data_IF_485945002841
#
_entry.id   IF_485945002841
#
_cell.length_a   1.000
_cell.length_b   1.000
_cell.length_c   1.000
_cell.angle_alpha   90.00
_cell.angle_beta   90.00
_cell.angle_gamma   90.00
#
_symmetry.space_group_name_H-M   'P 1'
#
loop_
_entity.id
_entity.type
_entity.pdbx_description
1 polymer ?
#
# COMPACT_ATOMS: atom_id res chain seq x y z
N UNK A 1 13.89 2.15 0.98
CA UNK A 1 13.60 1.58 -0.80
C UNK A 1 14.02 0.54 -0.98
N UNK A 2 15.49 1.08 -0.96
CA UNK A 2 16.24 -0.67 -0.97
C UNK A 2 15.44 -1.85 -0.22
N UNK A 3 15.09 -1.61 0.96
CA UNK A 3 14.64 -2.99 1.86
C UNK A 3 13.92 -3.68 1.43
N UNK A 4 12.77 -2.99 0.58
CA UNK A 4 11.40 -3.45 0.29
C UNK A 4 12.12 -4.21 -1.00
N UNK A 5 13.30 -4.58 -1.39
CA UNK A 5 13.46 -5.23 -3.02
C UNK A 5 13.92 -6.52 -1.58
N UNK A 6 14.25 -6.63 -0.10
CA UNK A 6 14.46 -7.89 0.23
C UNK A 6 13.52 -8.41 0.54
N UNK A 7 12.55 -8.04 0.74
CA UNK A 7 11.15 -8.90 0.78
C UNK A 7 11.18 -10.24 -0.50
N UNK A 8 10.96 -11.14 -0.01
CA UNK A 8 10.38 -12.54 -0.89
C UNK A 8 9.50 -12.16 -2.03
N UNK A 9 8.11 -11.95 -1.20
CA UNK A 9 7.16 -11.72 -1.94
C UNK A 9 7.05 -10.57 -2.53
N UNK A 10 7.17 -9.38 -2.42
CA UNK A 10 7.68 -8.57 -3.12
C UNK A 10 8.57 -8.39 -4.69
N UNK A 11 9.54 -9.20 -4.01
CA UNK A 11 10.68 -9.50 -5.47
C UNK A 11 9.75 -10.75 -6.55
N UNK A 12 9.09 -11.41 -5.84
CA UNK A 12 8.88 -12.16 -6.90
C UNK A 12 7.08 -11.89 -7.84
N UNK A 13 6.77 -10.92 -7.00
CA UNK A 13 5.44 -10.27 -7.28
C UNK A 13 5.64 -9.78 -8.67
N UNK A 14 4.13 -9.76 -9.47
CA UNK A 14 4.15 -9.23 -10.30
C UNK A 14 3.09 -8.64 -11.17
N UNK A 15 1.96 -8.40 -9.84
CA UNK A 15 1.35 -7.36 -10.01
C UNK A 15 0.95 -6.81 -8.21
N UNK A 16 1.45 -5.33 -8.72
CA UNK A 16 2.26 -4.66 -7.30
C UNK A 16 1.19 -3.36 -7.18
N UNK A 17 0.25 -3.27 -5.65
CA UNK A 17 -0.18 -2.43 -5.19
C UNK A 17 0.69 -1.27 -4.71
N UNK A 18 0.71 -0.46 -4.95
CA UNK A 18 0.92 1.11 -4.08
C UNK A 18 -0.06 2.21 -3.65
N UNK A 19 0.38 3.11 -3.30
CA UNK A 19 -0.03 4.37 -2.76
C UNK A 19 0.21 5.17 -3.83
N UNK A 20 -0.50 6.40 -3.83
CA UNK A 20 0.78 7.65 -4.35
C UNK A 20 0.72 8.43 -3.12
N UNK A 21 1.55 9.45 -2.47
CA UNK A 21 2.04 9.93 -1.27
C UNK A 21 0.85 10.94 -1.17
N UNK A 22 0.66 11.01 0.25
CA UNK A 22 0.16 12.79 0.50
C UNK A 22 0.56 12.63 1.74
N UNK A 23 0.70 14.25 1.97
CA UNK A 23 1.13 14.59 3.11
C UNK A 23 2.44 14.42 3.61
N UNK A 24 2.49 13.92 4.51
CA UNK A 24 4.20 13.24 5.12
C UNK A 24 4.32 11.98 4.79
N UNK A 25 3.20 11.30 4.30
CA UNK A 25 3.87 9.51 3.56
C UNK A 25 5.13 9.51 3.15
N UNK A 26 5.41 8.16 3.55
CA UNK A 26 6.82 7.97 3.17
C UNK A 26 6.22 8.25 1.46
N UNK A 27 7.10 8.73 0.68
CA UNK A 27 7.41 8.96 -0.86
C UNK A 27 7.51 7.47 -1.73
N UNK A 28 6.61 6.75 -2.85
CA UNK A 28 6.49 6.09 -3.16
C UNK A 28 6.99 6.38 -4.74
N UNK A 29 7.57 7.41 -5.28
CA UNK A 29 7.24 7.78 -6.40
C UNK A 29 8.18 6.74 -7.66
N UNK A 30 9.81 6.90 -6.94
CA UNK A 30 10.68 6.07 -7.56
C UNK A 30 10.39 4.71 -7.37
N UNK A 31 9.48 3.90 -6.47
CA UNK A 31 9.66 2.80 -6.29
C UNK A 31 8.89 2.32 -7.81
N UNK A 32 7.49 3.36 -7.56
CA UNK A 32 6.38 2.91 -9.01
C UNK A 32 7.31 2.95 -10.42
N UNK A 33 8.51 4.00 -10.39
CA UNK A 33 9.45 4.31 -11.84
C UNK A 33 9.77 2.68 -11.65
N UNK A 34 10.93 2.53 -10.96
CA UNK A 34 11.78 1.05 -10.83
C UNK A 34 10.62 0.13 -11.12
N UNK A 35 9.40 0.02 -10.63
CA UNK A 35 9.01 -1.51 -11.21
C UNK A 35 8.70 -1.73 -11.93
N UNK A 36 7.70 -0.36 -12.71
CA UNK A 36 7.12 0.11 -14.28
C UNK A 36 8.79 -0.67 -15.54
N UNK A 37 9.57 0.27 -14.66
CA UNK A 37 10.79 -0.17 -15.80
C UNK A 37 11.73 -1.21 -15.83
N UNK A 38 11.48 -2.24 -14.81
CA UNK A 38 11.47 -3.52 -14.68
C UNK A 38 10.00 -4.72 -15.09
N UNK A 39 9.30 -3.99 -15.73
CA UNK A 39 8.17 -5.06 -16.58
C UNK A 39 7.13 -5.42 -15.19
N UNK A 40 7.06 -5.23 -14.24
CA UNK A 40 5.85 -5.04 -13.30
C UNK A 40 4.50 -4.59 -13.82
N UNK A 41 4.07 -5.29 -13.33
CA UNK A 41 2.30 -4.22 -13.40
C UNK A 41 2.36 -3.58 -12.24
N UNK A 42 1.83 -1.89 -11.85
CA UNK A 42 1.62 -1.17 -11.06
C UNK A 42 0.40 -0.54 -11.25
N UNK A 43 -0.33 -0.90 -9.64
CA UNK A 43 -1.79 -0.51 -9.94
C UNK A 43 -1.83 0.39 -8.68
N UNK A 44 -2.69 1.74 -8.85
CA UNK A 44 -2.96 2.50 -7.69
C UNK A 44 -4.34 2.16 -7.13
N UNK A 45 -5.08 2.88 -5.83
CA UNK A 45 -6.15 2.41 -5.80
C UNK A 45 -7.33 4.25 -5.97
N UNK A 46 -8.26 3.31 -6.86
CA UNK A 46 -9.26 4.54 -7.22
C UNK A 46 -10.47 4.38 -6.06
N UNK A 47 -10.90 5.70 -5.51
CA UNK A 47 -12.40 5.63 -4.73
C UNK A 47 -13.56 5.51 -5.67
N UNK A 48 -14.41 4.59 -5.52
CA UNK A 48 -15.27 4.22 -6.28
C UNK A 48 -16.49 4.64 -5.07
N UNK A 49 -17.26 6.04 -4.70
CA UNK A 49 -17.80 5.77 -3.29
C UNK A 49 -17.60 5.48 -2.42
N UNK A 50 -18.34 4.51 -1.69
CA UNK A 50 -17.45 3.69 -0.44
C UNK A 50 -16.51 2.69 -0.71
N UNK A 51 -16.43 2.43 -1.81
CA UNK A 51 -15.31 1.33 -2.25
C UNK A 51 -14.14 1.72 -2.71
N UNK A 52 -13.19 0.76 -3.22
CA UNK A 52 -12.10 1.10 -3.40
C UNK A 52 -11.50 -0.26 -4.45
N UNK A 53 -10.89 0.75 -5.91
CA UNK A 53 -10.76 -0.76 -6.31
C UNK A 53 -8.87 0.22 -7.08
N UNK A 54 -8.35 -1.27 -7.37
CA UNK A 54 -6.96 -0.83 -8.10
C UNK A 54 -7.12 -1.16 -9.66
N UNK A 55 -6.18 0.37 -9.87
CA UNK A 55 -5.96 0.06 -11.32
C UNK A 55 -4.66 0.01 -12.11
N UNK A 56 -4.69 -0.37 -13.34
CA UNK A 56 -2.96 -0.68 -13.26
C UNK A 56 -2.72 0.90 -13.98
N UNK A 57 -1.55 1.42 -13.91
CA UNK A 57 -1.02 2.13 -14.82
C UNK A 57 0.56 2.11 -15.16
N UNK A 58 0.53 2.77 -16.31
CA UNK A 58 1.59 2.88 -16.90
C UNK A 58 2.76 3.77 -17.02
N UNK A 59 2.26 5.13 -16.68
CA UNK A 59 3.51 5.74 -16.02
C UNK A 59 2.51 7.19 -15.76
N UNK A 60 2.89 8.15 -14.59
CA UNK A 60 2.32 9.17 -14.20
C UNK A 60 1.56 9.87 -14.94
N UNK A 61 1.02 9.70 -16.56
CA UNK A 61 0.60 10.28 -16.77
C UNK A 61 -1.20 9.62 -17.06
N UNK A 62 -1.07 8.61 -16.46
CA UNK A 62 -2.17 7.56 -16.33
C UNK A 62 -3.46 8.25 -15.13
N UNK A 63 -2.46 9.42 -14.41
CA UNK A 63 -2.79 9.83 -13.06
C UNK A 63 -3.81 10.99 -13.50
N UNK A 64 -4.80 11.53 -12.40
CA UNK A 64 -5.48 12.95 -12.18
C UNK A 64 -5.72 12.69 -11.04
N UNK A 65 -6.45 14.16 -11.02
CA UNK A 65 -6.80 14.40 -9.21
C UNK A 65 -7.68 13.82 -8.88
N UNK A 66 -8.18 13.07 -7.65
CA UNK A 66 -9.64 12.31 -7.63
C UNK A 66 -10.46 13.01 -6.52
N UNK A 67 -10.04 11.99 -5.66
CA UNK A 67 -11.15 12.40 -4.47
C UNK A 67 -9.73 12.24 -3.49
N UNK A 68 -10.55 13.26 -2.30
CA UNK A 68 -9.60 13.66 -1.66
C UNK A 68 -8.06 14.04 -1.72
N UNK A 69 -8.26 14.95 -3.10
CA UNK A 69 -6.88 15.60 -3.50
C UNK A 69 -5.96 14.40 -3.28
N UNK A 70 -5.87 13.26 -3.68
CA UNK A 70 -5.12 12.38 -3.87
C UNK A 70 -5.13 11.88 -5.87
N UNK A 71 -3.77 11.78 -6.37
CA UNK A 71 -3.83 11.46 -7.43
C UNK A 71 -4.39 10.07 -7.73
N UNK A 72 -5.74 9.43 -8.76
CA UNK A 72 -5.67 8.66 -9.06
C UNK A 72 -5.64 7.86 -10.33
N UNK A 73 -5.70 6.44 -10.90
CA UNK A 73 -5.98 6.06 -12.01
C UNK A 73 -7.12 6.86 -12.97
N UNK A 74 -6.76 6.67 -14.42
CA UNK A 74 -7.74 7.33 -15.11
C UNK A 74 -9.02 6.77 -15.39
N UNK A 75 -10.00 6.78 -15.44
CA UNK A 75 -10.99 6.07 -16.17
C UNK A 75 -10.95 5.03 -17.12
N UNK A 76 -10.01 5.40 -17.88
CA UNK A 76 -9.85 4.42 -18.69
C UNK A 76 -8.71 3.12 -18.74
N UNK A 77 -8.07 3.32 -17.22
CA UNK A 77 -7.10 2.24 -16.97
C UNK A 77 -8.22 1.19 -16.71
N UNK A 78 -7.04 -0.17 -16.76
CA UNK A 78 -7.64 -1.71 -16.40
C UNK A 78 -7.82 -1.76 -14.70
N UNK A 79 -9.27 -2.19 -14.11
CA UNK A 79 -8.82 -2.53 -13.34
C UNK A 79 -9.07 -4.11 -12.97
N UNK A 80 -7.59 -4.50 -11.58
CA UNK A 80 -7.82 -5.64 -11.17
C UNK A 80 -7.30 -5.45 -9.66
N UNK A 81 -8.10 -6.18 -9.09
CA UNK A 81 -8.45 -6.31 -7.71
C UNK A 81 -7.52 -7.34 -7.15
N UNK A 82 -7.07 -8.00 -8.28
CA UNK A 82 -6.32 -9.53 -7.70
C UNK A 82 -5.21 -9.63 -7.93
N UNK A 83 -4.42 -8.45 -6.47
CA UNK A 83 -2.67 -8.29 -6.30
C UNK A 83 -2.11 -9.45 -5.99
N UNK A 84 -0.56 -9.18 -6.11
CA UNK A 84 0.07 -10.19 -5.30
C UNK A 84 0.40 -9.61 -4.03
N UNK A 85 0.85 -8.52 -3.99
CA UNK A 85 1.32 -7.46 -2.82
C UNK A 85 0.99 -6.25 -2.78
N UNK A 86 0.89 -5.59 -1.53
CA UNK A 86 -0.07 -3.80 -1.58
C UNK A 86 1.21 -3.64 -0.38
N UNK A 87 1.31 -2.22 -1.15
CA UNK A 87 1.82 -1.60 -0.48
C UNK A 87 1.02 0.17 0.43
N UNK A 88 0.62 -0.14 2.06
CA UNK A 88 -0.51 0.53 2.15
C UNK A 88 -0.23 1.33 3.00
N UNK A 89 -0.67 2.59 2.84
CA UNK A 89 -0.44 3.85 3.29
C UNK A 89 -0.59 3.77 5.15
N UNK A 90 0.10 4.15 5.66
CA UNK A 90 0.50 3.94 7.34
C UNK A 90 0.69 5.47 8.14
N UNK A 91 -0.42 5.55 8.29
CA UNK A 91 0.02 6.83 9.63
C UNK A 91 0.93 6.32 11.08
N UNK A 92 0.32 5.10 11.55
CA UNK A 92 1.40 4.80 12.74
C UNK A 92 0.91 3.31 12.41
N UNK A 93 1.86 2.35 13.12
CA UNK A 93 1.49 0.74 13.36
C UNK A 93 2.22 0.12 14.66
N UNK A 94 1.49 -0.96 14.86
CA UNK A 94 2.04 -1.66 16.22
C UNK A 94 2.72 -2.78 15.43
N UNK A 95 4.18 -3.19 16.25
CA UNK A 95 4.85 -4.17 15.64
C UNK A 95 4.11 -5.62 15.70
N UNK A 96 2.82 -5.97 15.91
CA UNK A 96 2.11 -7.16 15.66
C UNK A 96 1.27 -6.90 14.24
N UNK A 97 1.50 -5.29 13.58
CA UNK A 97 0.43 -5.28 12.31
C UNK A 97 -0.78 -4.37 12.13
N UNK A 98 -1.06 -4.29 13.13
CA UNK A 98 -2.48 -3.47 13.77
C UNK A 98 -1.75 -2.00 13.03
N UNK A 99 -2.77 -1.03 12.14
CA UNK A 99 -2.17 -0.21 11.71
C UNK A 99 -3.43 0.76 11.85
N UNK A 100 -2.65 2.14 11.92
CA UNK A 100 -3.47 3.87 11.99
C UNK A 100 -3.59 4.12 10.54
N UNK A 101 -5.01 4.50 10.02
CA UNK A 101 -4.83 4.84 8.96
C UNK A 101 -5.55 6.16 8.99
N UNK A 102 -6.08 6.70 7.62
CA UNK A 102 -6.85 8.12 7.73
C UNK A 102 -8.69 7.86 8.12
N UNK A 103 -8.56 6.66 8.67
CA UNK A 103 -10.20 6.87 9.15
C UNK A 103 -11.13 6.37 8.52
N UNK A 104 -11.05 6.46 6.92
CA UNK A 104 -11.90 6.02 6.16
C UNK A 104 -12.11 4.54 5.85
N UNK A 105 -11.54 3.37 6.68
CA UNK A 105 -11.24 2.23 6.35
C UNK A 105 -11.86 1.38 4.77
N UNK A 106 -10.80 2.13 4.37
CA UNK A 106 -10.60 2.18 2.73
C UNK A 106 -9.86 0.30 2.33
N UNK A 107 -8.66 0.36 2.85
CA UNK A 107 -7.80 -0.30 2.49
C UNK A 107 -8.11 -1.95 3.68
N UNK A 108 -8.57 -1.52 4.80
CA UNK A 108 -9.72 -2.64 5.93
C UNK A 108 -10.61 -3.45 4.93
N UNK A 109 -11.41 -2.51 4.77
CA UNK A 109 -12.68 -3.26 3.75
C UNK A 109 -12.33 -4.20 2.20
N UNK A 110 -11.12 -3.26 1.66
CA UNK A 110 -10.54 -4.01 0.23
C UNK A 110 -9.92 -5.57 0.58
N UNK A 111 -9.15 -5.09 1.60
CA UNK A 111 -8.15 -6.56 2.22
C UNK A 111 -9.37 -7.59 2.92
N UNK A 112 -10.02 -7.29 3.36
CA UNK A 112 -10.90 -7.88 4.40
C UNK A 112 -11.17 -9.05 3.63
N UNK A 113 -10.95 -10.47 3.90
CA UNK A 113 -11.32 -11.57 3.48
C UNK A 113 -10.31 -12.01 1.73
N UNK A 114 -9.49 -10.89 1.87
CA UNK A 114 -8.05 -11.21 0.49
C UNK A 114 -7.35 -12.21 1.46
N UNK A 115 -6.42 -12.60 0.43
CA UNK A 115 -5.17 -13.36 1.14
C UNK A 115 -4.16 -12.29 -0.37
N UNK A 116 -3.98 -11.09 0.18
CA UNK A 116 -2.69 -10.60 -0.57
C UNK A 116 -2.16 -10.13 0.52
N UNK A 117 -0.32 -10.18 0.27
CA UNK A 117 0.52 -9.59 1.25
C UNK A 117 0.79 -8.20 1.40
N UNK A 118 0.64 -8.07 2.43
CA UNK A 118 0.85 -6.11 3.11
C UNK A 118 1.84 -5.54 3.28
N UNK A 119 2.61 -4.65 3.12
CA UNK A 119 3.42 -4.03 3.61
C UNK A 119 3.41 -2.15 3.81
N UNK A 120 3.98 -2.15 4.97
CA UNK A 120 3.75 -1.06 5.49
C UNK A 120 5.11 -0.28 5.58
N UNK A 121 5.38 1.15 4.70
CA UNK A 121 6.71 1.53 4.74
C UNK A 121 6.50 3.00 5.93
N UNK A 122 7.17 3.27 6.71
CA UNK A 122 6.77 3.81 7.87
C UNK A 122 8.26 4.47 8.75
N UNK A 123 8.32 5.70 8.69
CA UNK A 123 9.88 5.93 9.97
C UNK A 123 9.61 4.84 11.35
N UNK A 124 10.71 4.73 12.16
CA UNK A 124 10.80 4.18 12.73
C UNK A 124 10.00 4.52 14.45
N UNK A 125 10.02 6.37 14.53
CA UNK A 125 9.08 6.65 15.61
C UNK A 125 7.36 6.51 15.23
N UNK A 126 6.80 6.02 13.88
CA UNK A 126 5.94 5.94 13.87
C UNK A 126 5.09 4.34 14.67
N UNK A 127 6.02 4.21 14.85
CA UNK A 127 5.81 2.73 15.41
C UNK A 127 5.37 3.10 16.94
N UNK A 128 3.73 2.42 16.68
CA UNK A 128 3.45 2.51 18.43
C UNK A 128 3.32 0.90 19.17
N UNK A 129 3.68 0.85 20.59
CA UNK A 129 3.88 -0.06 20.95
C UNK A 129 2.36 -0.98 21.32
N UNK A 130 0.98 0.14 21.33
CA UNK A 130 0.31 -0.53 21.81
C UNK A 130 -1.05 0.18 20.74
N UNK A 131 -1.86 -0.58 19.75
CA UNK A 131 -2.96 -0.14 19.11
C UNK A 131 -3.92 -1.10 19.18
N UNK A 132 -4.94 -0.63 19.70
CA UNK A 132 -6.06 -1.64 19.62
C UNK A 132 -6.35 -1.90 18.38
N UNK A 133 -6.52 -3.61 18.66
CA UNK A 133 -7.67 -3.93 17.22
C UNK A 133 -9.06 -3.63 17.04
N UNK A 134 -9.56 -3.43 16.53
CA UNK A 134 -10.96 -4.12 16.10
C UNK A 134 -11.23 -5.32 15.20
N UNK A 135 -12.12 -5.74 15.39
CA UNK A 135 -12.48 -6.78 14.85
C UNK A 135 -12.39 -6.82 13.07
N UNK A 136 -12.92 -5.88 12.52
CA UNK A 136 -12.92 -5.23 11.30
C UNK A 136 -11.46 -4.77 10.57
N UNK A 137 -10.16 -5.18 11.52
CA UNK A 137 -8.81 -4.10 11.25
C UNK A 137 -7.96 -5.39 10.78
N UNK A 138 -7.44 -5.09 9.90
CA UNK A 138 -6.22 -6.74 8.83
C UNK A 138 -5.27 -5.95 9.73
N UNK A 139 -3.88 -7.00 9.41
CA UNK A 139 -3.00 -7.34 10.22
C UNK A 139 -2.29 -7.05 8.76
N UNK A 140 -1.07 -6.38 9.00
CA UNK A 140 -0.24 -6.26 8.08
C UNK A 140 1.48 -7.02 8.07
N UNK A 141 1.85 -7.80 7.13
CA UNK A 141 2.47 -8.37 6.89
C UNK A 141 4.18 -8.29 7.72
N UNK A 142 4.48 -7.41 6.71
CA UNK A 142 5.65 -6.76 6.78
C UNK A 142 6.23 -4.92 6.98
N UNK A 143 6.99 -4.47 7.84
CA UNK A 143 7.15 -3.04 8.47
C UNK A 143 8.61 -3.08 7.71
N UNK A 144 8.70 -1.93 6.91
CA UNK A 144 9.79 -1.80 6.46
C UNK A 144 10.29 0.20 7.15
N UNK A 145 11.27 0.15 7.72
CA UNK A 145 11.20 1.87 8.36
C UNK A 145 13.03 1.89 7.93
N UNK A 146 13.31 3.20 8.27
CA UNK A 146 14.43 3.88 7.96
C UNK A 146 15.88 2.52 8.29
N UNK A 147 15.18 1.59 9.66
CA UNK A 147 16.38 1.24 10.66
C UNK A 147 16.46 -0.28 10.45
N UNK A 148 15.10 -0.88 9.58
CA UNK A 148 14.83 -2.35 10.07
C UNK A 148 13.94 -2.83 9.01
N UNK A 149 14.07 -3.94 8.72
CA UNK A 149 12.75 -4.40 8.26
C UNK A 149 11.99 -5.55 8.74
N UNK A 150 10.72 -6.27 9.17
CA UNK A 150 10.92 -7.36 10.11
C UNK A 150 9.11 -7.81 9.94
N UNK A 151 8.83 -9.05 9.59
CA UNK A 151 8.06 -9.35 9.49
C UNK A 151 6.76 -9.72 10.54
N UNK A 152 5.45 -9.25 10.46
CA UNK A 152 4.69 -9.03 11.72
C UNK A 152 4.39 -10.23 12.45
N UNK A 153 3.96 -10.37 13.63
CA UNK A 153 3.69 -11.74 14.46
C UNK A 153 2.04 -11.35 14.63
N UNK A 154 1.34 -12.18 14.64
CA UNK A 154 -0.01 -12.19 14.33
C UNK A 154 -0.03 -12.47 16.47
#
# INVERSE_FOLDING_TARGET
QKRINKVYAFKDAQKIGLYYPIGSEILTQDIIQELISKGKEVFLPKVIGENMEFRKIEDFGSLEMGNFDIMEPKENCKVDNDLDIIVVPTVGISPSGVRLGYGHGFYDKFLAKKDITTISLILEKQIIKNIPKSEHDININWIITEDRMFQTQK
#
